data_IF_550861530601
#
_entry.id   IF_550861530601
#
_cell.length_a   1.000
_cell.length_b   1.000
_cell.length_c   1.000
_cell.angle_alpha   90.00
_cell.angle_beta   90.00
_cell.angle_gamma   90.00
#
_symmetry.space_group_name_H-M   'P 1'
#
loop_
_entity.id
_entity.type
_entity.pdbx_description
1 polymer ?
#
# COMPACT_ATOMS: atom_id res chain seq x y z
N UNK A 1 -19.51 -28.70 -2.19
CA UNK A 1 -19.10 -27.70 -1.62
C UNK A 1 -18.34 -28.36 -0.12
N UNK A 2 -17.24 -28.59 0.36
CA UNK A 2 -16.76 -29.39 1.73
C UNK A 2 -17.08 -28.07 2.84
N UNK A 3 -16.94 -28.86 4.29
CA UNK A 3 -17.00 -27.44 5.57
C UNK A 3 -15.95 -26.72 5.77
N UNK A 4 -14.80 -27.02 4.90
CA UNK A 4 -13.34 -26.73 4.79
C UNK A 4 -13.75 -24.67 4.42
N UNK A 5 -13.84 -25.51 3.02
CA UNK A 5 -13.93 -24.34 2.17
C UNK A 5 -14.89 -23.13 2.59
N UNK A 6 -16.40 -23.79 2.90
CA UNK A 6 -17.23 -22.81 3.73
C UNK A 6 -16.87 -22.02 5.11
N UNK A 7 -15.50 -22.89 5.42
CA UNK A 7 -15.02 -21.89 7.11
C UNK A 7 -14.94 -21.23 6.58
N UNK A 8 -13.43 -21.46 5.55
CA UNK A 8 -12.62 -20.79 5.34
C UNK A 8 -13.11 -19.28 4.09
N UNK A 9 -14.04 -19.21 3.90
CA UNK A 9 -14.92 -18.00 3.15
C UNK A 9 -15.30 -17.37 4.53
N UNK A 10 -16.29 -17.97 5.33
CA UNK A 10 -16.69 -17.12 6.26
C UNK A 10 -15.53 -16.29 7.20
N UNK A 11 -14.36 -17.09 7.15
CA UNK A 11 -13.25 -16.33 7.90
C UNK A 11 -13.19 -14.90 7.24
N UNK A 12 -12.74 -15.21 5.83
CA UNK A 12 -12.39 -13.96 4.53
C UNK A 12 -13.41 -12.93 4.87
N UNK A 13 -14.86 -13.02 4.65
CA UNK A 13 -15.69 -12.14 4.92
C UNK A 13 -15.63 -11.39 5.75
N UNK A 14 -15.33 -11.95 7.41
CA UNK A 14 -15.62 -11.27 8.43
C UNK A 14 -14.02 -10.62 8.86
N UNK A 15 -13.23 -11.04 8.49
CA UNK A 15 -11.75 -10.23 7.79
C UNK A 15 -12.28 -8.93 7.54
N UNK A 16 -12.57 -8.88 6.20
CA UNK A 16 -12.87 -8.01 5.29
C UNK A 16 -13.88 -7.10 5.93
N UNK A 17 -14.84 -7.55 6.36
CA UNK A 17 -15.77 -6.53 7.54
C UNK A 17 -15.00 -5.92 8.85
N UNK A 18 -14.25 -6.61 9.34
CA UNK A 18 -13.67 -5.84 10.28
C UNK A 18 -12.78 -4.70 10.15
N UNK A 19 -11.75 -5.13 8.53
CA UNK A 19 -10.82 -4.05 8.20
C UNK A 19 -11.48 -2.99 7.43
N UNK A 20 -12.85 -3.22 7.28
CA UNK A 20 -12.87 -2.21 6.69
C UNK A 20 -14.19 -0.63 7.75
N UNK A 21 -14.59 -1.82 8.75
CA UNK A 21 -14.73 -1.16 9.86
C UNK A 21 -14.45 -0.42 10.43
N UNK A 22 -12.55 -0.97 10.66
CA UNK A 22 -11.48 -0.39 10.83
C UNK A 22 -11.36 1.07 9.90
N UNK A 23 -11.25 0.85 8.86
CA UNK A 23 -11.21 2.09 7.82
C UNK A 23 -12.03 3.46 8.31
N UNK A 24 -13.14 2.99 8.21
CA UNK A 24 -14.62 4.00 8.92
C UNK A 24 -14.48 4.41 10.34
N UNK A 25 -13.98 3.77 11.09
CA UNK A 25 -13.60 4.32 12.62
C UNK A 25 -12.28 5.57 12.81
N UNK A 26 -11.40 4.91 11.50
CA UNK A 26 -10.37 5.98 11.62
C UNK A 26 -10.50 7.33 11.00
N UNK A 27 -11.30 7.16 10.09
CA UNK A 27 -12.29 8.62 9.25
C UNK A 27 -12.44 9.84 10.62
N UNK A 28 -13.06 8.85 11.87
CA UNK A 28 -14.02 9.24 12.94
C UNK A 28 -12.86 9.88 13.99
N UNK A 29 -11.74 8.98 14.30
CA UNK A 29 -11.13 8.77 15.51
C UNK A 29 -9.41 8.69 15.09
N UNK A 30 -8.95 9.25 15.99
CA UNK A 30 -7.19 8.93 16.18
C UNK A 30 -6.82 7.73 16.22
N UNK A 31 -6.30 6.83 15.35
CA UNK A 31 -5.45 5.51 15.53
C UNK A 31 -5.24 5.16 17.37
N UNK A 32 -4.62 5.54 17.93
CA UNK A 32 -4.54 5.19 19.28
C UNK A 32 -5.56 5.68 20.09
N UNK A 33 -6.83 5.73 19.77
CA UNK A 33 -8.28 5.82 20.47
C UNK A 33 -9.04 4.81 20.28
N UNK A 34 -8.86 4.09 18.53
CA UNK A 34 -9.66 3.01 18.63
C UNK A 34 -9.70 2.44 19.33
N UNK A 35 -10.64 1.47 19.62
CA UNK A 35 -11.11 0.21 20.57
C UNK A 35 -11.72 -0.86 19.97
N UNK A 36 -11.63 -2.30 20.13
CA UNK A 36 -12.62 -3.16 19.54
C UNK A 36 -13.98 -3.03 20.48
N UNK A 37 -14.54 -2.12 20.63
CA UNK A 37 -15.78 -1.82 20.59
C UNK A 37 -16.26 -0.99 20.10
N UNK A 38 -15.50 -0.10 19.45
CA UNK A 38 -15.35 0.66 17.81
C UNK A 38 -15.96 0.00 16.65
N UNK A 39 -14.95 -0.84 16.62
CA UNK A 39 -15.02 -1.95 15.86
C UNK A 39 -16.06 -2.81 15.46
N UNK A 40 -15.81 -4.07 16.59
CA UNK A 40 -17.67 -4.08 16.64
C UNK A 40 -18.89 -3.50 16.33
N UNK A 41 -19.04 -2.49 17.01
CA UNK A 41 -20.50 -1.28 16.59
C UNK A 41 -20.31 -1.37 15.22
N UNK A 42 -18.95 -0.60 14.74
CA UNK A 42 -19.29 -0.08 13.10
C UNK A 42 -19.05 -1.66 12.25
N UNK A 43 -18.63 -2.78 12.23
CA UNK A 43 -18.60 -4.27 11.78
C UNK A 43 -20.20 -4.33 11.58
N UNK A 44 -20.92 -4.32 12.73
CA UNK A 44 -22.10 -4.92 12.81
C UNK A 44 -22.02 -6.70 13.88
N UNK A 45 -20.77 -6.75 13.89
CA UNK A 45 -20.54 -7.83 14.56
C UNK A 45 -20.81 -8.13 16.37
N UNK A 46 -20.09 -9.57 16.68
CA UNK A 46 -20.28 -9.46 18.34
C UNK A 46 -19.11 -9.54 18.29
N UNK A 47 -18.67 -9.28 19.72
CA UNK A 47 -17.02 -9.20 20.45
C UNK A 47 -16.71 -10.39 20.35
N UNK A 48 -17.10 -11.37 20.24
CA UNK A 48 -16.51 -13.25 20.17
C UNK A 48 -16.35 -13.60 18.44
N UNK A 49 -16.90 -12.70 17.80
CA UNK A 49 -16.25 -12.92 15.90
C UNK A 49 -15.13 -11.89 16.61
N UNK A 50 -14.58 -10.82 17.06
CA UNK A 50 -13.79 -10.10 16.63
C UNK A 50 -12.97 -11.01 16.88
N UNK A 51 -12.44 -11.61 18.34
CA UNK A 51 -11.60 -12.09 18.87
C UNK A 51 -11.01 -13.52 18.37
N UNK A 52 -12.60 -13.73 17.40
CA UNK A 52 -11.70 -15.31 16.19
C UNK A 52 -10.88 -14.92 15.51
N UNK A 53 -10.73 -13.56 15.38
CA UNK A 53 -9.74 -12.80 14.01
C UNK A 53 -8.87 -12.49 14.50
N UNK A 54 -9.06 -11.72 15.55
CA UNK A 54 -7.85 -10.69 16.04
C UNK A 54 -7.72 -10.82 17.18
N UNK A 55 -6.27 -10.65 17.63
CA UNK A 55 -6.02 -10.50 19.57
C UNK A 55 -6.69 -9.50 20.31
N UNK A 56 -6.46 -8.44 19.41
CA UNK A 56 -6.55 -6.71 19.52
C UNK A 56 -5.99 -5.97 18.31
N UNK A 57 -6.63 -4.94 19.27
CA UNK A 57 -6.05 -3.93 18.14
C UNK A 57 -5.20 -3.96 17.50
N UNK A 58 -3.58 -3.47 18.23
CA UNK A 58 -2.35 -4.10 17.23
C UNK A 58 -2.11 -5.11 16.36
N UNK A 59 -3.04 -6.11 16.63
CA UNK A 59 -2.96 -7.40 15.48
C UNK A 59 -3.96 -7.05 14.64
N UNK A 60 -4.77 -6.12 14.62
CA UNK A 60 -5.57 -5.77 13.64
C UNK A 60 -5.16 -4.53 12.53
N UNK A 61 -4.12 -3.68 13.46
CA UNK A 61 -3.26 -2.99 12.44
C UNK A 61 -2.24 -3.44 11.54
N UNK A 62 -1.65 -4.09 12.30
CA UNK A 62 -0.59 -5.21 11.19
C UNK A 62 -0.92 -5.82 10.51
N UNK A 63 -2.32 -6.46 10.32
CA UNK A 63 -3.18 -7.08 9.08
C UNK A 63 -3.47 -5.92 8.16
N UNK A 64 -3.88 -4.89 8.74
CA UNK A 64 -4.03 -3.76 7.55
C UNK A 64 -3.19 -3.39 7.01
N UNK A 65 -1.81 -3.11 7.54
CA UNK A 65 -0.82 -3.00 6.78
C UNK A 65 -0.27 -3.98 5.74
N UNK A 66 -0.40 -5.37 6.44
CA UNK A 66 0.00 -6.07 4.97
C UNK A 66 -1.07 -6.38 3.88
N UNK A 67 -2.64 -6.05 4.14
CA UNK A 67 -3.53 -5.54 3.73
C UNK A 67 -3.59 -4.71 2.53
N UNK A 68 -2.83 -3.21 3.04
CA UNK A 68 -2.16 -2.20 2.45
C UNK A 68 -1.40 -2.28 1.60
N UNK A 69 -0.35 -3.03 2.01
CA UNK A 69 1.03 -3.58 0.70
C UNK A 69 0.59 -4.34 0.31
N UNK A 70 -0.68 -5.13 0.21
CA UNK A 70 -0.88 -5.75 -0.83
C UNK A 70 -1.77 -5.70 -2.13
N UNK A 71 -2.56 -4.64 -1.71
CA UNK A 71 -3.50 -3.71 -2.55
C UNK A 71 -2.64 -3.00 -3.51
N UNK A 72 -1.79 -2.17 -3.21
CA UNK A 72 -0.36 -1.29 -3.60
C UNK A 72 0.25 -2.44 -4.59
N UNK A 73 0.68 -3.79 -4.26
CA UNK A 73 0.91 -4.42 -5.24
C UNK A 73 0.29 -5.01 -6.29
N UNK A 74 -0.64 -5.27 -5.81
CA UNK A 74 -1.92 -5.46 -7.18
C UNK A 74 -2.14 -4.24 -8.29
N UNK A 75 -2.01 -3.37 -7.55
CA UNK A 75 -2.09 -1.90 -8.78
C UNK A 75 -0.32 -1.97 -9.26
N UNK A 76 0.58 -2.49 -8.90
CA UNK A 76 1.44 -2.71 -10.02
C UNK A 76 2.01 -3.72 -10.54
N UNK A 77 1.31 -4.62 -10.07
CA UNK A 77 1.40 -5.75 -11.40
C UNK A 77 0.79 -5.42 -12.63
N UNK A 78 -0.39 -4.67 -12.22
CA UNK A 78 -1.09 -3.94 -13.72
C UNK A 78 0.22 -2.91 -14.64
N UNK A 79 1.03 -2.60 -13.70
CA UNK A 79 2.03 -1.70 -14.54
C UNK A 79 3.11 -2.02 -15.21
N UNK A 80 3.26 -1.92 -16.20
CA UNK A 80 3.66 -2.13 -17.28
C UNK A 80 4.61 -1.19 -17.65
N UNK A 81 6.22 -1.31 -16.98
CA UNK A 81 7.40 0.06 -16.88
C UNK A 81 7.34 0.16 -18.41
N UNK A 82 7.01 0.97 -18.99
CA UNK A 82 7.21 1.48 -20.73
C UNK A 82 8.22 3.15 -20.67
N UNK A 83 8.42 3.43 -21.82
CA UNK A 83 8.74 4.67 -21.42
C UNK A 83 7.44 4.79 -23.05
N UNK A 84 6.22 5.35 -21.54
CA UNK A 84 5.70 5.77 -22.19
C UNK A 84 4.57 6.70 -21.00
N UNK A 85 4.71 7.82 -21.25
CA UNK A 85 3.92 8.72 -20.29
C UNK A 85 2.69 8.03 -19.85
N UNK A 86 1.81 8.06 -20.88
CA UNK A 86 0.13 8.28 -19.90
C UNK A 86 0.47 6.92 -19.47
N UNK A 87 0.92 5.80 -19.82
CA UNK A 87 0.65 4.78 -18.70
C UNK A 87 1.43 4.84 -17.51
N UNK A 88 2.47 5.76 -17.27
CA UNK A 88 3.04 6.11 -16.57
C UNK A 88 2.32 6.89 -15.36
N UNK A 89 1.39 7.66 -16.39
CA UNK A 89 0.66 8.67 -15.45
C UNK A 89 -0.73 7.82 -14.63
N UNK A 90 -1.35 7.34 -15.96
CA UNK A 90 -2.65 6.57 -15.43
C UNK A 90 -1.83 5.42 -13.94
N UNK A 91 -0.83 4.54 -13.86
CA UNK A 91 -0.12 4.16 -12.68
C UNK A 91 0.31 5.06 -11.47
N UNK A 92 0.81 6.42 -11.45
CA UNK A 92 0.78 7.03 -10.37
C UNK A 92 -0.68 8.06 -10.21
N UNK A 93 -1.69 7.89 -10.89
CA UNK A 93 -3.24 8.97 -10.64
C UNK A 93 -3.34 7.56 -10.27
N UNK A 94 -3.56 6.69 -10.33
CA UNK A 94 -4.29 5.34 -9.75
C UNK A 94 -3.68 5.06 -8.13
N UNK A 95 -2.43 5.24 -7.94
CA UNK A 95 -1.71 5.56 -6.53
C UNK A 95 -2.09 6.62 -5.65
N UNK A 96 -2.33 8.10 -6.34
CA UNK A 96 -2.47 8.98 -5.89
C UNK A 96 -4.32 8.49 -5.45
N UNK A 97 -4.91 8.36 -6.29
CA UNK A 97 -6.36 8.05 -5.63
C UNK A 97 -6.19 7.54 -4.40
N UNK A 98 -6.07 5.84 -4.54
CA UNK A 98 -5.73 5.10 -3.72
C UNK A 98 -5.12 5.93 -2.42
N UNK A 99 -3.98 6.52 -2.33
CA UNK A 99 -3.69 7.00 -1.57
C UNK A 99 -4.42 8.37 -0.45
N UNK A 100 -5.49 8.61 -1.39
CA UNK A 100 -6.41 10.02 -0.82
C UNK A 100 -7.52 9.00 -0.65
N UNK A 101 -8.10 7.74 -0.79
CA UNK A 101 -8.98 7.43 -0.57
C UNK A 101 -9.20 6.29 0.67
N UNK A 102 -7.78 5.90 1.01
CA UNK A 102 -7.34 5.16 2.01
C UNK A 102 -7.26 6.27 3.12
N UNK A 103 -7.85 5.92 3.78
CA UNK A 103 -7.23 6.74 5.76
C UNK A 103 -5.95 6.39 6.11
N UNK A 104 -6.21 4.78 6.05
CA UNK A 104 -4.85 4.20 7.05
C UNK A 104 -3.77 4.40 5.92
N UNK A 105 -3.87 4.38 4.77
CA UNK A 105 -2.24 4.48 3.91
C UNK A 105 -1.80 6.06 4.07
N UNK A 106 -2.66 6.75 4.60
CA UNK A 106 -2.99 8.47 4.32
C UNK A 106 -1.69 8.60 5.81
N UNK A 107 -2.39 8.20 6.55
CA UNK A 107 -2.06 7.82 8.11
C UNK A 107 -0.33 7.74 8.09
N UNK A 108 -0.30 6.15 7.62
CA UNK A 108 1.05 5.44 7.39
C UNK A 108 2.27 6.40 6.93
N UNK A 109 1.77 7.17 5.46
CA UNK A 109 2.72 7.63 4.62
C UNK A 109 2.85 9.18 5.69
N UNK A 110 1.97 9.82 6.26
CA UNK A 110 1.88 11.05 7.36
C UNK A 110 3.10 10.92 8.11
N UNK A 111 2.82 9.81 9.28
CA UNK A 111 3.60 9.15 10.22
C UNK A 111 4.73 7.54 10.24
N UNK A 112 5.47 8.27 9.30
CA UNK A 112 6.67 7.15 8.83
C UNK A 112 7.11 7.12 10.48
N UNK A 113 7.25 7.91 11.59
CA UNK A 113 8.10 7.22 12.30
C UNK A 113 7.71 6.74 13.39
N UNK A 114 8.11 5.14 13.54
CA UNK A 114 7.26 4.48 14.37
C UNK A 114 6.16 2.86 13.33
N UNK A 115 6.36 3.02 12.49
CA UNK A 115 5.68 2.27 11.58
C UNK A 115 6.80 0.83 11.04
N UNK A 116 6.35 0.08 10.69
CA UNK A 116 7.44 -0.91 9.94
C UNK A 116 6.70 -1.15 8.33
N UNK A 117 5.55 0.08 7.80
CA UNK A 117 5.14 -0.27 6.69
C UNK A 117 6.22 0.33 5.62
N UNK A 118 7.23 1.17 6.09
CA UNK A 118 8.09 1.29 5.27
C UNK A 118 9.23 0.49 4.60
N UNK A 119 9.22 -0.16 6.12
CA UNK A 119 10.92 -1.12 5.77
C UNK A 119 9.98 -2.48 4.80
N UNK A 120 8.76 -2.74 5.39
CA UNK A 120 7.72 -3.94 4.60
C UNK A 120 7.62 -3.62 3.04
N UNK A 121 7.08 -2.09 2.63
CA UNK A 121 7.14 -1.63 0.99
C UNK A 121 8.30 -1.94 0.30
N UNK A 122 9.46 -1.52 1.70
CA UNK A 122 10.87 -1.89 0.60
C UNK A 122 11.44 -3.29 0.41
N UNK A 123 11.09 -3.89 0.99
CA UNK A 123 11.50 -5.17 1.28
C UNK A 123 10.68 -6.20 0.10
N UNK A 124 9.57 -5.65 -0.02
CA UNK A 124 8.59 -6.15 -0.82
C UNK A 124 8.24 -6.00 -2.42
N UNK A 125 8.70 -4.94 -2.50
CA UNK A 125 9.39 -4.22 -3.86
C UNK A 125 10.69 -5.07 -3.88
N UNK A 126 11.12 -4.60 -3.63
CA UNK A 126 13.11 -5.40 -3.67
C UNK A 126 13.05 -6.69 -4.42
N UNK A 127 11.71 -7.38 -3.94
CA UNK A 127 11.64 -9.06 -4.14
C UNK A 127 11.06 -9.05 -5.50
N UNK A 128 9.46 -8.70 -5.60
CA UNK A 128 9.11 -8.36 -6.86
C UNK A 128 10.21 -7.90 -7.87
N UNK A 129 10.84 -6.94 -7.95
CA UNK A 129 11.58 -6.21 -8.74
C UNK A 129 12.99 -7.60 -9.40
N UNK A 130 13.25 -7.94 -7.77
CA UNK A 130 14.08 -8.78 -8.55
C UNK A 130 13.76 -10.80 -9.07
N UNK A 131 12.47 -10.72 -8.52
CA UNK A 131 11.88 -11.77 -9.19
C UNK A 131 11.92 -11.40 -10.70
N UNK A 132 11.25 -10.13 -11.25
CA UNK A 132 11.63 -9.66 -12.71
C UNK A 132 12.42 -9.98 -13.60
N UNK A 133 13.53 -9.72 -13.01
CA UNK A 133 15.15 -9.04 -12.91
C UNK A 133 15.45 -10.66 -13.84
N UNK A 134 15.51 -11.37 -12.75
CA UNK A 134 15.53 -13.34 -12.73
C UNK A 134 15.21 -13.25 -14.08
N UNK A 135 14.14 -13.10 -14.26
CA UNK A 135 13.41 -13.77 -15.33
C UNK A 135 13.99 -13.57 -16.98
N UNK A 136 14.62 -11.86 -16.48
CA UNK A 136 15.20 -11.15 -17.79
C UNK A 136 16.84 -11.42 -17.61
N UNK A 137 17.63 -12.91 -18.98
CA UNK A 137 18.75 -13.19 -18.78
C UNK A 137 19.96 -12.09 -18.98
N UNK A 138 19.90 -11.11 -17.90
CA UNK A 138 20.50 -10.10 -17.43
C UNK A 138 21.88 -10.43 -16.60
N UNK A 139 23.44 -9.89 -16.89
CA UNK A 139 24.32 -10.49 -16.15
C UNK A 139 24.33 -9.76 -14.81
N UNK A 140 24.56 -10.54 -13.73
CA UNK A 140 25.11 -10.67 -12.10
C UNK A 140 25.48 -8.96 -11.72
N UNK A 141 25.99 -8.80 -12.85
CA UNK A 141 26.64 -6.91 -12.70
C UNK A 141 25.64 -6.30 -12.35
N UNK A 142 24.17 -5.87 -13.00
CA UNK A 142 23.32 -4.90 -12.73
C UNK A 142 22.46 -5.48 -11.76
N UNK A 143 22.83 -6.00 -10.96
CA UNK A 143 21.64 -6.38 -9.59
C UNK A 143 21.78 -5.00 -8.66
N UNK A 144 22.95 -5.44 -8.07
CA UNK A 144 23.49 -3.96 -7.02
C UNK A 144 22.61 -2.35 -7.57
N UNK A 145 23.23 -1.93 -8.62
CA UNK A 145 22.68 -0.55 -9.58
C UNK A 145 20.73 -0.84 -9.55
N UNK A 146 20.70 -1.89 -9.93
CA UNK A 146 18.91 -2.25 -9.93
C UNK A 146 18.40 -1.99 -8.67
N UNK A 147 18.85 -2.42 -7.50
CA UNK A 147 18.43 -2.23 -6.08
C UNK A 147 18.12 -0.73 -5.56
N UNK A 148 19.54 -0.32 -6.27
CA UNK A 148 19.85 1.35 -6.13
C UNK A 148 18.89 2.13 -6.69
N UNK A 149 17.91 1.84 -8.08
CA UNK A 149 17.26 2.54 -8.67
C UNK A 149 15.52 2.07 -8.02
N UNK A 150 15.82 1.47 -7.47
CA UNK A 150 14.22 0.73 -7.08
C UNK A 150 14.16 1.19 -5.75
N UNK A 151 15.09 1.80 -5.01
CA UNK A 151 15.23 2.21 -3.91
C UNK A 151 14.82 3.59 -3.96
N UNK A 152 15.79 4.57 -4.96
CA UNK A 152 15.63 5.70 -5.45
C UNK A 152 13.97 6.00 -5.83
N UNK A 153 13.68 4.92 -6.83
CA UNK A 153 11.91 4.85 -7.43
C UNK A 153 11.38 4.93 -6.07
N UNK A 154 11.41 4.17 -5.05
CA UNK A 154 10.30 3.79 -3.83
C UNK A 154 10.17 5.18 -3.18
N UNK A 155 11.85 5.71 -2.47
CA UNK A 155 11.99 7.38 -2.26
C UNK A 155 11.57 8.21 -2.57
N UNK A 156 11.88 8.32 -3.78
CA UNK A 156 10.99 9.34 -4.48
C UNK A 156 9.57 10.03 -4.23
N UNK A 157 8.56 8.16 -4.42
CA UNK A 157 7.23 8.97 -4.75
C UNK A 157 6.86 8.50 -3.39
N UNK A 158 7.50 8.02 -2.19
CA UNK A 158 6.84 7.87 -1.00
C UNK A 158 6.94 9.62 -0.43
N UNK A 159 8.16 9.75 -0.54
CA UNK A 159 8.85 11.21 -0.42
C UNK A 159 7.63 12.91 -0.83
N UNK A 160 6.79 12.18 -2.48
CA UNK A 160 5.90 12.99 -2.82
C UNK A 160 5.22 12.81 -2.14
N UNK A 161 4.66 11.49 -2.30
CA UNK A 161 3.10 11.30 -0.96
C UNK A 161 3.10 11.62 -0.03
N UNK A 162 4.59 12.08 0.56
CA UNK A 162 4.45 12.29 2.34
C UNK A 162 4.28 13.71 2.34
N UNK A 163 4.78 14.43 1.20
CA UNK A 163 4.44 15.65 1.24
C UNK A 163 3.09 16.50 1.13
N UNK A 164 2.51 15.39 0.48
CA UNK A 164 1.21 15.95 -0.43
C UNK A 164 0.37 15.72 0.37
N UNK A 165 0.12 14.34 1.24
CA UNK A 165 -0.94 13.77 2.45
C UNK A 165 -0.32 15.05 3.94
N UNK A 166 0.93 15.81 3.85
CA UNK A 166 0.96 16.35 5.21
C UNK A 166 0.45 18.05 4.89
N UNK A 167 0.27 18.09 3.29
CA UNK A 167 -0.56 19.26 3.05
C UNK A 167 -2.11 19.04 2.61
N UNK A 168 -2.64 18.14 3.28
CA UNK A 168 -3.74 18.03 3.18
C UNK A 168 -4.69 17.54 1.82
N UNK A 169 -3.99 17.53 0.69
CA UNK A 169 -3.99 16.90 -0.54
C UNK A 169 -4.30 18.65 -1.33
N UNK A 170 -3.81 19.35 -1.23
CA UNK A 170 -3.94 20.42 -1.59
C UNK A 170 -4.13 20.55 -3.19
N UNK A 171 -3.08 20.07 -3.75
CA UNK A 171 -2.78 20.16 -5.12
C UNK A 171 -3.68 18.55 -5.70
N UNK A 172 -4.55 18.71 -6.62
CA UNK A 172 -5.09 17.95 -7.30
C UNK A 172 -4.53 16.44 -7.24
N UNK A 173 -5.02 15.33 -7.85
CA UNK A 173 -4.44 13.96 -8.03
C UNK A 173 -3.55 14.10 -9.18
N UNK A 174 -4.20 14.12 -10.07
CA UNK A 174 -3.80 14.49 -11.41
C UNK A 174 -2.45 15.18 -11.49
N UNK A 175 -2.05 16.12 -10.90
CA UNK A 175 -1.11 17.14 -11.06
C UNK A 175 -0.10 16.49 -9.82
N UNK A 176 -0.32 15.77 -8.99
CA UNK A 176 1.15 15.15 -8.72
C UNK A 176 1.40 13.75 -9.31
N UNK A 177 0.31 12.90 -9.79
CA UNK A 177 0.99 11.74 -10.68
C UNK A 177 1.27 12.56 -11.91
N UNK A 178 1.11 13.78 -12.60
CA UNK A 178 1.89 13.79 -13.62
C UNK A 178 3.20 14.31 -12.57
N UNK A 179 3.75 15.32 -11.67
CA UNK A 179 4.80 15.32 -11.38
C UNK A 179 5.79 13.53 -11.27
N UNK A 180 4.90 12.82 -10.54
CA UNK A 180 5.84 11.36 -10.29
C UNK A 180 5.92 11.03 -11.94
N UNK A 181 5.11 11.28 -12.33
CA UNK A 181 5.26 10.29 -14.02
C UNK A 181 6.75 11.32 -14.59
N UNK A 182 7.06 12.57 -14.49
CA UNK A 182 7.94 13.44 -14.88
C UNK A 182 9.56 12.66 -14.18
N UNK A 183 9.15 12.90 -12.98
CA UNK A 183 9.95 12.04 -11.84
C UNK A 183 10.46 10.65 -12.08
N UNK A 184 10.14 9.73 -12.54
CA UNK A 184 10.32 8.27 -12.80
C UNK A 184 10.62 8.48 -14.40
N UNK A 185 10.46 9.09 -15.32
CA UNK A 185 10.71 8.93 -17.09
C UNK A 185 11.71 9.20 -17.20
N UNK A 186 11.85 10.85 -16.27
CA UNK A 186 13.62 11.63 -16.68
C UNK A 186 14.58 11.13 -15.77
N UNK A 187 14.09 10.25 -14.86
CA UNK A 187 14.95 10.43 -13.58
C UNK A 187 15.55 8.75 -13.54
N UNK A 188 14.69 8.23 -13.61
CA UNK A 188 14.93 6.66 -13.14
C UNK A 188 14.64 5.47 -14.47
N UNK A 189 14.29 5.84 -15.05
CA UNK A 189 13.49 4.78 -16.30
C UNK A 189 14.83 4.69 -17.30
N UNK A 190 15.65 5.57 -17.77
CA UNK A 190 16.63 5.82 -18.43
C UNK A 190 17.90 5.19 -17.70
N UNK A 191 17.95 4.67 -16.54
CA UNK A 191 18.92 3.77 -16.32
C UNK A 191 18.49 2.37 -16.19
N UNK A 192 17.28 2.05 -16.28
CA UNK A 192 16.43 0.91 -16.39
C UNK A 192 16.47 0.07 -17.65
N UNK A 193 16.93 0.69 -18.31
CA UNK A 193 16.41 0.27 -20.23
C UNK A 193 18.49 -0.15 -20.39
#
# INVERSE_FOLDING_TARGET
MNDLEIRDERYSVADEAILDAFLLVLKEKDIDKITVSDIIKKAGIVRSTFYNHFENIPALIVAMEDKTIQDIFSLMETFQAKNDHDICKSYFLTLCNYTMTNPFLAHLIRNPRGNSFFEKAMTMFHQYVTNIVQDTSSPQQNKTEYSYMIASAIGSTLGVLHKWTRENFYIPPDDIAEIMTKIFISGILPFMQ
#
